data_IF_197068023999
#
_entry.id   IF_197068023999
#
_cell.length_a   1.000
_cell.length_b   1.000
_cell.length_c   1.000
_cell.angle_alpha   90.00
_cell.angle_beta   90.00
_cell.angle_gamma   90.00
#
_symmetry.space_group_name_H-M   'P 1'
#
loop_
_entity.id
_entity.type
_entity.pdbx_description
1 polymer ?
#
# COMPACT_ATOMS: atom_id res chain seq x y z
N UNK A 1 -29.28 32.67 63.89
CA UNK A 1 -30.22 32.91 62.59
C UNK A 1 -30.45 30.95 61.94
N UNK A 2 -31.70 30.89 61.72
CA UNK A 2 -32.32 29.75 61.26
C UNK A 2 -31.65 28.40 60.65
N UNK A 3 -32.33 27.36 61.38
CA UNK A 3 -32.24 25.60 60.97
C UNK A 3 -33.74 25.83 60.15
N UNK A 4 -33.58 25.12 58.87
CA UNK A 4 -34.90 24.44 58.53
C UNK A 4 -34.22 23.43 57.51
N UNK A 5 -34.42 21.68 57.90
CA UNK A 5 -35.78 21.09 57.60
C UNK A 5 -35.81 20.31 56.40
N UNK A 6 -35.17 18.97 55.99
CA UNK A 6 -36.19 17.57 55.94
C UNK A 6 -37.12 17.69 55.16
N UNK A 7 -37.53 17.09 53.97
CA UNK A 7 -38.29 15.66 53.86
C UNK A 7 -38.22 15.01 52.62
N UNK A 8 -38.08 14.19 51.51
CA UNK A 8 -38.19 13.34 50.64
C UNK A 8 -39.88 12.67 50.86
N UNK A 9 -40.17 12.76 49.29
CA UNK A 9 -41.19 11.94 48.98
C UNK A 9 -40.94 11.24 47.62
N UNK A 10 -41.17 10.06 47.40
CA UNK A 10 -42.48 9.19 48.15
C UNK A 10 -43.11 8.58 46.78
N UNK A 11 -43.53 7.65 46.54
CA UNK A 11 -43.30 6.15 45.98
C UNK A 11 -44.55 6.31 45.80
N UNK A 12 -45.47 6.01 44.37
CA UNK A 12 -47.06 5.42 44.63
C UNK A 12 -47.14 4.50 43.00
N UNK A 13 -46.92 3.24 43.08
CA UNK A 13 -47.57 2.39 42.36
C UNK A 13 -49.14 2.16 42.20
N UNK A 14 -49.27 1.80 40.79
CA UNK A 14 -50.68 1.39 40.62
C UNK A 14 -51.02 0.91 39.80
N UNK A 15 -50.71 -0.78 39.64
CA UNK A 15 -51.42 -1.91 39.19
C UNK A 15 -52.79 -1.94 38.87
N UNK A 16 -53.51 -2.27 37.83
CA UNK A 16 -55.06 -2.60 37.53
C UNK A 16 -55.27 -3.02 35.97
N UNK A 17 -54.80 -3.64 35.51
CA UNK A 17 -55.63 -5.18 35.68
C UNK A 17 -56.64 -5.62 34.72
N UNK A 18 -56.06 -6.60 33.67
CA UNK A 18 -57.02 -7.45 33.55
C UNK A 18 -58.86 -7.78 32.36
N UNK A 19 -59.31 -7.81 31.82
CA UNK A 19 -59.71 -9.15 31.19
C UNK A 19 -60.35 -9.69 29.72
N UNK A 20 -59.91 -10.33 29.69
CA UNK A 20 -60.83 -11.67 28.89
C UNK A 20 -61.26 -11.38 27.35
N UNK A 21 -60.68 -12.12 26.45
CA UNK A 21 -61.58 -12.98 25.48
C UNK A 21 -60.79 -14.07 25.25
N UNK A 22 -61.54 -15.03 25.24
CA UNK A 22 -61.27 -16.30 24.91
C UNK A 22 -61.45 -17.12 23.74
N UNK A 23 -60.69 -18.09 23.32
CA UNK A 23 -60.75 -19.17 22.68
C UNK A 23 -62.02 -19.49 21.76
N UNK A 24 -61.71 -20.20 20.68
CA UNK A 24 -62.50 -21.62 20.04
C UNK A 24 -61.31 -21.69 18.91
N UNK A 25 -60.71 -23.10 19.52
CA UNK A 25 -60.68 -24.34 18.81
C UNK A 25 -61.95 -24.87 18.21
N UNK A 26 -62.12 -25.60 17.08
CA UNK A 26 -61.88 -27.35 16.47
C UNK A 26 -61.11 -27.69 15.34
N UNK A 27 -60.53 -29.24 16.03
CA UNK A 27 -60.31 -30.05 14.62
C UNK A 27 -60.91 -30.67 13.65
N UNK A 28 -60.25 -31.01 12.73
CA UNK A 28 -60.63 -32.35 11.94
C UNK A 28 -59.35 -32.55 11.02
N UNK A 29 -58.22 -33.52 11.11
CA UNK A 29 -58.31 -34.88 10.77
C UNK A 29 -58.44 -34.78 8.81
N UNK A 30 -57.65 -35.61 8.56
CA UNK A 30 -56.85 -36.94 8.14
C UNK A 30 -55.86 -36.78 6.88
N UNK A 31 -55.10 -38.05 6.67
CA UNK A 31 -54.56 -38.52 5.41
C UNK A 31 -52.97 -38.56 5.22
N UNK A 32 -52.71 -39.99 5.43
CA UNK A 32 -51.66 -40.86 5.21
C UNK A 32 -50.78 -40.80 3.78
N UNK A 33 -49.96 -41.30 3.99
CA UNK A 33 -49.32 -41.33 2.39
C UNK A 33 -47.37 -41.64 2.61
N UNK A 34 -47.29 -42.85 2.99
CA UNK A 34 -45.77 -43.18 2.97
C UNK A 34 -45.49 -43.93 1.70
N UNK A 35 -44.42 -44.01 1.22
CA UNK A 35 -43.71 -45.29 -0.08
C UNK A 35 -42.74 -45.22 0.87
N UNK A 36 -41.62 -45.95 1.13
CA UNK A 36 -40.64 -47.16 1.63
C UNK A 36 -40.39 -47.58 -0.18
N UNK A 37 -38.64 -47.10 -0.52
CA UNK A 37 -38.26 -48.56 -0.91
C UNK A 37 -37.54 -48.25 -2.21
N UNK A 38 -35.63 -48.31 -2.44
CA UNK A 38 -35.38 -49.35 -1.85
C UNK A 38 -33.79 -49.02 -2.83
N UNK A 39 -32.57 -49.07 -2.70
CA UNK A 39 -31.46 -50.17 -2.76
C UNK A 39 -30.68 -49.74 -4.19
N UNK A 40 -29.45 -49.31 -4.10
CA UNK A 40 -28.74 -49.98 -5.35
C UNK A 40 -27.00 -49.39 -5.52
N UNK A 41 -26.36 -50.83 -5.04
CA UNK A 41 -24.99 -50.71 -4.56
C UNK A 41 -24.61 -50.97 -6.10
N UNK A 42 -23.21 -50.56 -6.31
CA UNK A 42 -22.18 -51.00 -7.60
C UNK A 42 -21.80 -49.84 -8.84
N UNK A 43 -20.40 -50.01 -8.88
CA UNK A 43 -19.60 -49.77 -8.37
C UNK A 43 -18.58 -49.32 -9.46
N UNK A 44 -17.38 -48.95 -8.54
CA UNK A 44 -15.85 -48.43 -9.94
C UNK A 44 -16.00 -49.27 -11.01
N UNK A 45 -15.21 -48.29 -11.82
CA UNK A 45 -13.74 -48.68 -12.39
C UNK A 45 -12.71 -47.42 -12.59
N UNK A 46 -11.96 -47.65 -12.20
CA UNK A 46 -10.21 -46.76 -12.21
C UNK A 46 -10.22 -46.61 -13.64
N UNK A 47 -9.71 -45.61 -14.34
CA UNK A 47 -8.93 -45.55 -15.62
C UNK A 47 -7.74 -45.09 -15.32
N UNK A 48 -6.34 -45.19 -15.06
CA UNK A 48 -5.13 -44.84 -15.42
C UNK A 48 -4.99 -44.68 -16.66
N UNK A 49 -4.55 -43.17 -17.33
CA UNK A 49 -4.86 -42.84 -18.67
C UNK A 49 -3.79 -42.26 -19.08
N UNK A 50 -2.36 -42.25 -18.69
CA UNK A 50 -1.59 -41.57 -19.97
C UNK A 50 -1.16 -39.95 -19.83
N UNK A 51 -0.61 -39.65 -19.07
CA UNK A 51 0.60 -38.81 -19.34
C UNK A 51 1.01 -38.28 -20.91
N UNK A 52 1.02 -37.25 -21.19
CA UNK A 52 1.58 -36.62 -22.39
C UNK A 52 2.27 -35.23 -22.49
N UNK A 53 3.38 -35.55 -21.53
CA UNK A 53 4.40 -34.58 -21.56
C UNK A 53 5.01 -33.60 -22.99
N UNK A 54 4.77 -32.53 -23.39
CA UNK A 54 5.32 -32.11 -24.63
C UNK A 54 6.19 -31.37 -24.09
N UNK A 55 7.34 -31.70 -24.39
CA UNK A 55 8.80 -31.25 -24.25
C UNK A 55 8.71 -30.24 -25.54
N UNK A 56 8.83 -28.95 -25.70
CA UNK A 56 9.30 -28.43 -26.73
C UNK A 56 10.21 -27.49 -26.29
N UNK A 57 11.73 -28.26 -26.28
CA UNK A 57 13.09 -27.49 -26.28
C UNK A 57 13.40 -26.81 -27.67
N UNK A 58 13.95 -25.53 -27.51
CA UNK A 58 14.23 -24.63 -29.34
C UNK A 58 15.53 -23.50 -29.06
N UNK A 59 16.37 -24.30 -28.68
CA UNK A 59 17.80 -24.07 -29.41
C UNK A 59 17.67 -22.61 -29.55
N UNK A 60 18.65 -22.04 -28.63
CA UNK A 60 19.83 -20.95 -28.92
C UNK A 60 20.96 -20.68 -29.95
N UNK A 61 20.58 -19.74 -30.48
CA UNK A 61 21.27 -19.41 -31.94
C UNK A 61 22.41 -18.30 -31.41
N UNK A 62 23.33 -18.55 -31.31
CA UNK A 62 25.02 -17.68 -31.19
C UNK A 62 25.11 -17.48 -32.49
N UNK A 63 25.35 -16.27 -32.82
CA UNK A 63 26.05 -15.88 -34.04
C UNK A 63 27.27 -14.80 -33.32
N UNK A 64 28.53 -15.00 -33.43
CA UNK A 64 30.06 -14.18 -33.48
C UNK A 64 30.26 -14.05 -35.31
N UNK A 65 30.23 -12.56 -35.05
CA UNK A 65 31.11 -12.04 -36.53
C UNK A 65 32.10 -10.89 -35.69
N UNK A 66 33.55 -11.07 -36.40
CA UNK A 66 34.64 -10.69 -35.94
C UNK A 66 34.93 -9.92 -37.35
N UNK A 67 35.64 -8.73 -36.85
CA UNK A 67 36.30 -8.09 -38.40
C UNK A 67 37.17 -7.07 -37.52
N UNK A 68 38.77 -7.53 -38.11
CA UNK A 68 39.49 -6.59 -38.00
C UNK A 68 39.85 -5.51 -38.80
N UNK A 69 40.28 -4.40 -38.65
CA UNK A 69 41.57 -3.83 -39.70
C UNK A 69 42.41 -2.70 -38.62
N UNK A 70 43.37 -2.75 -38.59
CA UNK A 70 44.66 -2.25 -39.20
C UNK A 70 44.60 -0.67 -38.50
N UNK A 71 45.61 -0.33 -38.08
CA UNK A 71 47.38 -0.35 -37.59
C UNK A 71 48.33 1.09 -37.59
N UNK A 72 49.87 0.84 -37.66
CA UNK A 72 50.54 1.21 -37.28
C UNK A 72 50.95 2.13 -35.98
N UNK A 73 52.03 1.98 -35.13
CA UNK A 73 53.32 2.01 -35.34
C UNK A 73 54.23 2.87 -35.18
N UNK A 74 55.57 2.61 -34.16
CA UNK A 74 56.64 3.13 -33.66
C UNK A 74 56.91 4.22 -33.15
N UNK A 75 58.09 4.53 -32.28
CA UNK A 75 59.18 3.64 -31.74
C UNK A 75 59.85 4.40 -30.57
N UNK A 76 60.67 4.46 -29.60
CA UNK A 76 61.30 4.98 -29.22
C UNK A 76 61.45 6.41 -28.17
N UNK A 77 61.56 5.88 -27.23
CA UNK A 77 62.56 6.35 -25.74
C UNK A 77 63.69 7.78 -26.10
N UNK A 78 64.43 7.58 -25.07
CA UNK A 78 64.35 8.93 -24.49
C UNK A 78 65.05 10.27 -24.14
N UNK A 79 64.90 11.39 -23.62
CA UNK A 79 66.43 12.79 -23.57
C UNK A 79 65.90 13.31 -22.14
N UNK A 80 67.04 13.49 -21.45
CA UNK A 80 67.40 13.93 -19.99
C UNK A 80 67.67 15.67 -20.07
N UNK A 81 67.65 15.97 -18.73
CA UNK A 81 67.47 17.76 -18.30
C UNK A 81 69.23 18.21 -18.93
N UNK A 82 68.84 19.77 -18.48
CA UNK A 82 69.50 20.05 -17.72
C UNK A 82 69.09 21.48 -17.13
N UNK A 83 69.38 21.41 -15.44
CA UNK A 83 69.32 22.61 -14.78
C UNK A 83 70.06 23.84 -15.11
N UNK A 84 69.83 24.96 -14.80
CA UNK A 84 70.31 26.36 -14.52
C UNK A 84 69.66 27.68 -13.63
N UNK A 85 70.08 28.00 -12.65
CA UNK A 85 69.98 29.01 -11.72
C UNK A 85 69.84 30.16 -11.67
N UNK A 86 68.78 31.22 -11.58
CA UNK A 86 68.66 32.29 -10.66
C UNK A 86 68.79 33.32 -11.57
N UNK A 87 67.45 34.36 -10.43
CA UNK A 87 67.23 36.40 -10.55
C UNK A 87 67.18 37.31 -11.24
N UNK A 88 66.66 38.40 -10.77
CA UNK A 88 65.71 38.38 -9.72
C UNK A 88 64.65 39.77 -9.95
N UNK A 89 63.92 40.02 -9.58
CA UNK A 89 62.55 41.66 -9.25
C UNK A 89 61.06 41.54 -9.70
N UNK A 90 60.00 41.85 -9.73
CA UNK A 90 59.78 42.80 -8.22
C UNK A 90 58.61 42.50 -7.72
N UNK A 91 58.07 43.02 -6.35
CA UNK A 91 57.05 43.14 -5.51
C UNK A 91 55.96 44.38 -5.71
N UNK A 92 54.83 43.72 -6.16
CA UNK A 92 53.68 44.70 -6.04
C UNK A 92 52.54 44.14 -4.88
N UNK A 93 52.63 44.99 -4.13
CA UNK A 93 51.64 44.37 -2.81
C UNK A 93 50.18 44.95 -3.56
N UNK A 94 48.98 44.11 -3.41
CA UNK A 94 47.86 45.31 -3.45
C UNK A 94 46.84 45.08 -1.73
N UNK A 95 46.15 45.45 -1.67
CA UNK A 95 45.46 46.24 -0.40
C UNK A 95 44.78 45.32 -0.24
N UNK A 96 44.02 44.62 1.36
CA UNK A 96 42.87 44.25 1.71
C UNK A 96 41.87 44.09 1.13
N UNK A 97 40.76 43.85 0.23
CA UNK A 97 39.53 44.17 0.13
C UNK A 97 38.74 43.66 1.68
N UNK A 98 37.56 44.82 1.94
CA UNK A 98 36.50 44.10 2.45
C UNK A 98 35.86 42.41 2.52
N UNK A 99 36.14 41.71 3.26
CA UNK A 99 35.09 40.12 3.26
C UNK A 99 33.78 40.58 3.03
N UNK A 100 32.96 39.52 2.27
CA UNK A 100 31.93 40.01 2.13
C UNK A 100 31.31 39.02 3.16
N UNK A 101 30.58 39.86 4.56
CA UNK A 101 29.80 38.80 5.28
C UNK A 101 29.00 37.95 4.46
N UNK A 102 29.27 36.67 4.47
CA UNK A 102 28.04 35.53 4.00
C UNK A 102 27.26 35.38 4.66
N UNK A 103 26.04 36.04 4.84
CA UNK A 103 24.85 35.88 5.13
C UNK A 103 24.29 34.64 5.31
N UNK A 104 24.47 33.75 6.26
CA UNK A 104 23.81 32.15 6.55
C UNK A 104 22.74 31.76 5.94
N UNK A 105 22.00 31.80 4.73
CA UNK A 105 20.31 31.37 4.12
C UNK A 105 20.56 29.79 5.01
N UNK A 106 19.53 29.78 5.61
CA UNK A 106 19.30 28.32 6.35
C UNK A 106 19.03 27.38 5.18
N UNK A 107 19.95 25.90 5.23
CA UNK A 107 20.09 25.25 4.24
C UNK A 107 18.62 24.29 4.56
N UNK A 108 17.69 24.62 3.15
CA UNK A 108 16.17 23.94 3.49
C UNK A 108 16.55 22.24 3.76
N UNK A 109 15.83 21.96 4.49
CA UNK A 109 16.12 20.52 5.01
C UNK A 109 15.79 19.57 3.54
N UNK A 110 16.28 18.48 2.47
CA UNK A 110 15.72 18.27 1.42
C UNK A 110 14.38 17.53 1.65
N UNK A 111 13.75 17.58 1.25
CA UNK A 111 12.45 16.74 1.45
C UNK A 111 12.46 15.43 -0.03
N UNK A 112 11.86 14.18 0.57
CA UNK A 112 12.14 13.37 -0.32
C UNK A 112 10.35 12.61 0.02
N UNK A 113 10.13 12.16 -1.24
CA UNK A 113 9.13 10.96 -1.15
C UNK A 113 9.07 9.80 -0.13
N UNK A 114 8.05 9.07 0.55
CA UNK A 114 8.28 7.72 0.66
C UNK A 114 7.25 7.40 0.87
N UNK A 115 6.88 6.06 0.23
CA UNK A 115 5.81 5.31 0.15
C UNK A 115 5.82 4.22 1.55
N UNK A 116 3.94 4.19 1.79
CA UNK A 116 4.09 3.72 2.97
C UNK A 116 2.67 3.24 2.32
N UNK A 117 2.48 1.34 2.95
CA UNK A 117 1.46 0.70 2.35
C UNK A 117 0.66 0.72 3.46
N UNK A 118 -0.38 0.25 3.69
CA UNK A 118 -1.66 0.37 4.40
C UNK A 118 -2.86 -0.59 4.38
N UNK A 119 -3.17 -1.09 4.63
CA UNK A 119 -4.52 -2.29 5.03
C UNK A 119 -5.74 -1.44 4.50
N UNK A 120 -6.47 -2.28 3.78
CA UNK A 120 -7.95 -1.60 3.00
C UNK A 120 -9.01 -2.84 3.27
N UNK A 121 -10.08 -2.81 3.56
CA UNK A 121 -11.02 -3.76 3.29
C UNK A 121 -11.63 -3.70 1.68
N UNK A 122 -11.46 -4.95 1.22
CA UNK A 122 -12.76 -5.20 -0.09
C UNK A 122 -13.09 -6.24 -0.05
N UNK A 123 -13.89 -6.36 -0.55
CA UNK A 123 -15.23 -8.09 -0.94
C UNK A 123 -13.88 -8.56 -1.29
N UNK A 124 -12.86 -8.51 -1.99
CA UNK A 124 -11.67 -10.24 -1.90
C UNK A 124 -11.00 -10.32 -0.17
N UNK A 125 -11.45 -9.49 0.97
CA UNK A 125 -10.51 -9.75 2.03
C UNK A 125 -9.83 -8.22 1.83
N UNK A 126 -8.72 -8.58 2.86
CA UNK A 126 -8.28 -7.24 3.28
C UNK A 126 -7.08 -7.22 2.24
N UNK A 127 -6.56 -6.04 1.53
CA UNK A 127 -5.58 -5.79 1.03
C UNK A 127 -4.64 -4.50 1.15
N UNK A 128 -3.91 -4.57 0.42
CA UNK A 128 -2.81 -3.32 0.85
C UNK A 128 -2.73 -2.39 -0.20
N UNK A 129 -3.40 -1.06 -0.01
CA UNK A 129 -2.84 0.37 -0.56
C UNK A 129 -2.24 1.13 -0.04
N UNK A 130 -1.53 1.96 -0.94
CA UNK A 130 0.00 2.64 -1.10
C UNK A 130 -0.38 4.21 -0.80
N UNK A 131 0.18 5.05 0.08
CA UNK A 131 0.16 6.26 -0.21
C UNK A 131 1.52 6.42 -0.11
N UNK A 132 1.56 8.06 -0.69
CA UNK A 132 3.37 8.64 -0.91
C UNK A 132 3.10 9.81 -0.21
N UNK A 133 4.36 10.16 0.83
CA UNK A 133 3.69 11.65 1.78
C UNK A 133 5.54 12.08 1.77
N UNK A 134 5.58 13.03 2.14
CA UNK A 134 6.64 14.04 2.11
C UNK A 134 7.33 13.66 3.55
N UNK A 135 8.51 13.30 3.55
CA UNK A 135 9.26 13.13 4.59
C UNK A 135 10.62 14.01 4.73
N UNK A 136 10.83 14.71 5.41
CA UNK A 136 12.13 15.79 5.47
C UNK A 136 13.48 15.25 6.42
N UNK A 137 14.26 15.42 6.09
CA UNK A 137 15.60 15.28 6.87
C UNK A 137 16.24 14.02 7.44
N UNK A 138 14.60 12.63 7.37
CA UNK A 138 15.13 11.33 7.71
C UNK A 138 15.81 10.64 6.54
N UNK A 139 16.51 9.23 7.22
CA UNK A 139 16.24 8.22 6.21
C UNK A 139 15.17 7.91 5.82
N UNK A 140 14.75 7.73 4.43
CA UNK A 140 13.39 7.55 3.70
C UNK A 140 13.05 6.41 4.43
N UNK A 141 14.18 5.18 4.69
CA UNK A 141 13.43 3.89 5.11
C UNK A 141 12.92 3.86 6.86
N UNK A 142 13.61 4.89 7.02
CA UNK A 142 13.13 4.79 8.93
C UNK A 142 11.62 5.90 8.52
N UNK A 143 12.16 6.83 7.62
CA UNK A 143 10.58 7.74 7.70
C UNK A 143 9.23 6.85 7.36
N UNK A 144 9.46 5.63 6.33
CA UNK A 144 8.32 5.31 5.28
C UNK A 144 7.86 4.16 6.48
N UNK A 145 8.70 3.78 7.34
CA UNK A 145 8.01 2.52 8.49
C UNK A 145 7.70 3.91 9.65
N UNK A 146 8.09 4.97 9.77
CA UNK A 146 7.48 6.03 10.64
C UNK A 146 6.03 5.54 10.48
N UNK A 147 5.74 6.30 8.99
CA UNK A 147 4.60 6.85 8.33
C UNK A 147 3.55 5.48 7.85
N UNK A 148 3.61 3.96 8.19
CA UNK A 148 3.44 2.89 8.31
C UNK A 148 2.74 2.74 9.20
N UNK A 149 3.54 2.91 10.68
CA UNK A 149 3.22 2.55 12.10
C UNK A 149 2.18 3.83 12.37
N UNK A 150 2.37 5.10 11.89
CA UNK A 150 1.59 6.40 12.57
C UNK A 150 0.30 6.19 12.14
N UNK A 151 -0.04 5.46 11.11
CA UNK A 151 -1.45 5.58 10.12
C UNK A 151 -1.39 5.93 9.22
N UNK A 152 -2.52 5.87 8.15
CA UNK A 152 -2.89 6.19 6.92
C UNK A 152 -3.48 7.67 6.98
N UNK A 153 -3.66 8.62 5.98
CA UNK A 153 -3.82 10.01 5.76
C UNK A 153 -5.80 10.01 5.22
N UNK A 154 -5.23 8.59 4.71
CA UNK A 154 -6.54 8.27 3.82
C UNK A 154 -7.34 7.47 4.83
N UNK A 155 -8.41 8.52 5.68
CA UNK A 155 -9.79 7.86 6.13
C UNK A 155 -10.31 6.19 5.97
N UNK A 156 -10.10 5.70 4.61
CA UNK A 156 -10.49 4.30 4.11
C UNK A 156 -9.51 3.48 4.47
N UNK A 157 -8.35 3.68 4.86
CA UNK A 157 -6.83 2.84 5.05
C UNK A 157 -6.18 2.82 6.55
N UNK A 158 -6.12 1.44 6.96
CA UNK A 158 -5.76 1.51 8.20
C UNK A 158 -4.64 0.64 9.00
N UNK A 159 -3.69 0.67 9.83
CA UNK A 159 -2.54 -0.13 9.95
C UNK A 159 -3.23 -0.92 11.16
N UNK A 160 -2.45 -2.00 11.57
CA UNK A 160 -2.71 -2.93 12.78
C UNK A 160 -1.75 -2.68 14.11
N UNK A 161 -0.14 -2.25 13.14
CA UNK A 161 0.69 -1.67 14.27
C UNK A 161 0.67 -0.86 15.40
N UNK A 162 1.11 -1.31 16.92
CA UNK A 162 1.11 -0.32 17.96
C UNK A 162 1.69 1.16 17.38
N UNK A 163 0.46 1.87 17.72
CA UNK A 163 0.95 2.99 17.49
C UNK A 163 2.45 3.87 18.31
N UNK A 164 2.57 2.83 19.39
CA UNK A 164 3.51 3.49 20.10
C UNK A 164 4.71 2.44 19.68
N UNK A 165 5.09 1.98 18.40
CA UNK A 165 5.76 1.43 17.98
C UNK A 165 7.36 1.91 17.87
N UNK A 166 8.28 1.89 17.66
CA UNK A 166 9.66 2.84 17.62
C UNK A 166 10.56 2.50 16.39
N UNK A 167 10.90 2.99 15.57
CA UNK A 167 11.54 2.28 14.67
C UNK A 167 13.14 3.05 15.85
N UNK A 168 13.85 1.64 15.87
CA UNK A 168 15.00 2.04 16.60
C UNK A 168 16.46 1.38 15.31
N UNK A 169 15.89 1.08 14.39
CA UNK A 169 17.10 0.98 12.98
C UNK A 169 16.32 0.35 11.98
N UNK A 170 16.83 1.32 10.80
CA UNK A 170 16.98 0.42 9.17
C UNK A 170 17.97 0.29 8.83
N UNK A 171 18.56 -1.27 8.20
CA UNK A 171 19.69 -1.07 7.48
C UNK A 171 19.44 -2.23 6.26
N UNK A 172 19.65 -1.34 4.90
CA UNK A 172 20.13 -2.39 4.12
C UNK A 172 21.22 -2.51 3.75
N UNK A 173 21.36 -4.31 3.30
CA UNK A 173 23.28 -4.42 2.80
C UNK A 173 22.53 -5.60 2.19
N UNK A 174 23.52 -6.00 1.04
CA UNK A 174 23.25 -7.24 0.34
C UNK A 174 22.21 -7.79 0.23
N UNK A 175 21.09 -7.09 -0.60
CA UNK A 175 19.62 -7.70 -1.08
C UNK A 175 19.41 -8.14 0.69
N UNK A 176 19.52 -7.29 1.33
CA UNK A 176 18.39 -7.51 2.84
C UNK A 176 18.27 -6.41 3.39
N UNK A 177 16.68 -6.03 3.93
CA UNK A 177 16.29 -4.80 4.60
C UNK A 177 16.41 -5.35 6.13
N UNK A 178 16.75 -4.72 6.84
CA UNK A 178 16.67 -5.55 8.38
C UNK A 178 16.05 -4.05 8.80
N UNK A 179 14.61 -4.55 9.84
CA UNK A 179 14.19 -3.84 10.28
C UNK A 179 14.19 -3.96 11.93
N UNK A 180 14.62 -2.66 12.40
CA UNK A 180 14.78 -3.16 14.32
C UNK A 180 13.38 -2.39 14.47
N UNK A 181 12.45 -2.92 15.70
CA UNK A 181 10.98 -2.22 16.26
C UNK A 181 11.22 -2.64 17.92
N UNK A 182 10.66 -1.71 18.56
CA UNK A 182 10.15 -1.55 19.99
C UNK A 182 9.24 -2.49 20.09
N UNK A 183 9.35 -2.79 21.26
CA UNK A 183 8.49 -4.46 21.98
C UNK A 183 7.05 -4.36 21.29
N UNK A 184 6.71 -2.69 21.42
CA UNK A 184 5.19 -2.51 21.52
C UNK A 184 4.96 -3.01 19.80
N UNK A 185 5.69 -3.46 18.89
CA UNK A 185 5.61 -4.43 17.62
C UNK A 185 4.73 -5.71 17.67
N UNK A 186 5.25 -6.15 18.83
CA UNK A 186 4.72 -7.50 19.17
C UNK A 186 2.70 -7.72 19.54
N UNK A 187 2.70 -6.46 19.68
CA UNK A 187 1.28 -5.92 19.84
C UNK A 187 0.53 -5.33 18.93
N UNK A 188 -0.44 -6.02 18.44
CA UNK A 188 -1.79 -6.23 17.22
C UNK A 188 -2.69 -7.09 17.57
N UNK A 189 -4.37 -6.60 17.24
CA UNK A 189 -5.67 -7.12 17.72
C UNK A 189 -5.62 -7.46 16.00
N UNK A 190 -5.33 -8.50 15.70
CA UNK A 190 -5.51 -8.89 13.87
C UNK A 190 -5.90 -10.32 13.79
N UNK A 191 -6.92 -10.48 12.69
CA UNK A 191 -6.83 -12.28 12.87
C UNK A 191 -5.63 -12.97 12.11
N UNK A 192 -5.27 -14.02 11.83
CA UNK A 192 -4.58 -14.84 11.08
C UNK A 192 -4.46 -14.06 9.74
N UNK A 193 -5.33 -13.78 9.16
CA UNK A 193 -5.20 -13.33 7.78
C UNK A 193 -4.42 -12.08 7.11
N UNK A 194 -4.97 -11.01 8.45
CA UNK A 194 -4.24 -9.66 8.30
C UNK A 194 -2.91 -9.72 9.41
N UNK A 195 -2.84 -10.92 9.80
CA UNK A 195 -1.14 -11.08 10.92
C UNK A 195 -0.39 -10.81 9.50
N UNK A 196 -0.87 -12.02 8.39
CA UNK A 196 0.02 -12.20 7.34
C UNK A 196 0.10 -11.23 6.35
N UNK A 197 -0.87 -10.28 6.47
CA UNK A 197 -0.79 -8.95 5.42
C UNK A 197 -0.22 -7.93 6.15
N UNK A 198 0.13 -7.86 7.47
CA UNK A 198 0.63 -7.71 8.29
C UNK A 198 2.60 -6.99 7.95
N UNK A 199 2.97 -8.44 7.77
CA UNK A 199 4.06 -8.94 7.15
C UNK A 199 4.35 -8.16 5.99
N UNK A 200 3.52 -8.26 5.19
CA UNK A 200 3.11 -7.82 3.34
C UNK A 200 3.40 -6.55 3.78
N UNK A 201 2.75 -5.39 4.70
CA UNK A 201 2.62 -4.26 4.92
C UNK A 201 3.89 -3.60 5.40
N UNK A 202 4.95 -4.40 5.94
CA UNK A 202 6.48 -3.99 6.04
C UNK A 202 7.23 -4.61 5.15
N UNK A 203 6.87 -5.44 4.77
CA UNK A 203 7.85 -5.86 3.38
C UNK A 203 7.49 -4.76 2.01
N UNK A 204 6.75 -4.65 1.76
CA UNK A 204 6.40 -3.61 0.34
C UNK A 204 6.21 -2.33 0.49
N UNK A 205 6.33 -1.75 2.11
CA UNK A 205 6.68 -0.75 2.64
C UNK A 205 8.11 -0.36 2.44
N UNK A 206 8.95 -1.39 3.00
CA UNK A 206 10.57 -0.96 2.66
C UNK A 206 11.20 -1.37 1.56
N UNK A 207 10.79 -2.83 0.82
CA UNK A 207 11.16 -2.35 -0.23
C UNK A 207 11.13 -1.49 -1.60
N UNK A 208 9.44 -0.85 -1.54
CA UNK A 208 9.76 0.20 -2.42
C UNK A 208 10.26 1.39 -2.54
N UNK A 209 10.78 2.06 -1.07
CA UNK A 209 11.43 2.49 -0.27
C UNK A 209 12.60 2.67 -1.01
N UNK A 210 13.19 1.46 -0.39
CA UNK A 210 14.55 1.29 -1.02
C UNK A 210 14.84 0.92 -2.81
N UNK A 211 13.97 0.70 -3.02
CA UNK A 211 13.89 0.41 -5.09
C UNK A 211 14.42 -1.10 -5.04
N UNK A 212 14.15 -2.01 -4.44
CA UNK A 212 14.68 -3.17 -4.39
C UNK A 212 13.61 -4.35 -3.74
N UNK A 213 12.83 -4.82 -4.75
CA UNK A 213 11.66 -5.57 -4.94
C UNK A 213 12.19 -6.81 -4.61
N UNK A 214 13.01 -7.33 -4.97
CA UNK A 214 13.42 -8.53 -4.40
C UNK A 214 14.55 -8.55 -3.12
N UNK A 215 14.57 -8.10 -2.18
CA UNK A 215 15.13 -7.79 -1.20
C UNK A 215 14.13 -8.45 -0.43
N UNK A 216 14.99 -9.62 0.65
CA UNK A 216 14.52 -9.68 1.74
C UNK A 216 14.43 -9.23 3.20
N UNK A 217 13.50 -8.96 3.27
CA UNK A 217 13.24 -8.64 5.15
C UNK A 217 13.05 -9.27 6.40
N UNK A 218 14.00 -8.77 7.13
CA UNK A 218 14.48 -9.33 8.09
C UNK A 218 13.45 -7.98 9.13
N UNK A 219 12.63 -8.99 10.18
CA UNK A 219 12.34 -7.77 11.73
C UNK A 219 12.65 -8.64 12.91
N UNK A 220 13.33 -7.80 13.22
CA UNK A 220 13.77 -7.97 14.81
C UNK A 220 13.03 -6.58 15.46
N UNK A 221 13.04 -7.25 16.76
CA UNK A 221 12.28 -6.60 17.90
C UNK A 221 13.22 -6.23 19.10
N UNK A 222 14.01 -5.07 19.51
CA UNK A 222 14.42 -4.67 20.46
C UNK A 222 16.06 -5.29 20.11
N UNK A 223 16.42 -6.04 19.16
CA UNK A 223 17.55 -6.42 18.77
C UNK A 223 17.53 -7.95 18.63
N UNK A 224 16.74 -8.60 18.67
CA UNK A 224 16.18 -9.87 19.00
C UNK A 224 15.28 -10.45 17.40
N UNK A 225 15.62 -11.62 17.28
CA UNK A 225 14.63 -12.02 16.43
C UNK A 225 13.19 -11.94 16.38
N UNK A 226 12.10 -11.55 15.42
CA UNK A 226 10.79 -11.42 15.76
C UNK A 226 9.89 -12.83 16.41
N UNK A 227 10.49 -13.52 15.99
CA UNK A 227 9.90 -15.09 16.15
C UNK A 227 8.45 -14.79 15.85
N UNK A 228 7.86 -15.52 16.88
CA UNK A 228 5.73 -15.87 17.01
C UNK A 228 5.58 -14.62 16.91
N UNK A 229 4.61 -14.29 16.07
CA UNK A 229 3.86 -12.99 16.04
C UNK A 229 2.64 -12.86 16.06
N UNK A 230 1.31 -12.32 16.80
CA UNK A 230 0.37 -11.88 16.67
C UNK A 230 -0.69 -13.24 16.73
N UNK A 231 0.17 -14.47 17.17
CA UNK A 231 -0.84 -15.66 17.46
C UNK A 231 -0.97 -16.48 16.37
N UNK A 232 -0.41 -15.99 14.86
CA UNK A 232 -0.83 -16.88 13.65
C UNK A 232 0.74 -16.82 12.68
N UNK A 233 1.97 -15.64 12.77
CA UNK A 233 3.46 -16.03 11.71
C UNK A 233 4.07 -16.02 12.64
N UNK A 234 5.21 -16.79 11.80
CA UNK A 234 6.81 -16.85 12.30
C UNK A 234 7.42 -16.39 11.43
N UNK A 235 8.32 -15.27 12.07
CA UNK A 235 9.43 -14.46 11.17
C UNK A 235 10.64 -14.48 11.76
N UNK A 236 11.28 -15.75 11.26
CA UNK A 236 12.84 -15.92 11.71
C UNK A 236 13.64 -15.90 10.45
N UNK A 237 12.96 -14.94 9.50
CA UNK A 237 14.53 -15.08 8.57
C UNK A 237 13.88 -13.64 7.50
N UNK A 238 14.67 -13.81 5.91
CA UNK A 238 14.03 -12.49 5.28
C UNK A 238 12.97 -13.27 4.67
N UNK A 239 11.69 -12.24 4.66
CA UNK A 239 10.51 -12.39 3.59
C UNK A 239 10.62 -11.20 2.45
N UNK A 240 10.14 -12.06 1.48
CA UNK A 240 10.13 -11.09 0.05
C UNK A 240 8.44 -10.75 -0.44
N UNK A 241 8.11 -9.80 -1.18
CA UNK A 241 7.41 -9.35 -1.51
C UNK A 241 6.33 -10.51 -1.99
N UNK A 242 5.43 -10.86 -1.56
CA UNK A 242 4.41 -11.61 -2.46
C UNK A 242 3.73 -11.24 -3.69
N UNK A 243 3.08 -11.92 -4.44
CA UNK A 243 3.02 -11.10 -5.82
C UNK A 243 1.64 -9.74 -5.63
N UNK A 244 1.75 -9.07 -6.01
CA UNK A 244 1.24 -7.54 -6.00
C UNK A 244 -0.59 -8.46 -5.82
N UNK A 245 -0.85 -9.15 -7.21
CA UNK A 245 -2.23 -9.32 -7.72
C UNK A 245 -3.08 -10.15 -6.57
N UNK A 246 -2.17 -10.44 -5.10
CA UNK A 246 -2.66 -11.51 -4.28
C UNK A 246 -2.81 -10.75 -2.89
N UNK A 247 -2.18 -9.36 -2.66
CA UNK A 247 -1.93 -8.83 -1.87
C UNK A 247 -2.38 -7.26 -1.77
N UNK A 248 -2.48 -6.46 -2.94
CA UNK A 248 -3.04 -5.22 -3.20
C UNK A 248 -4.03 -5.27 -3.72
N UNK A 249 -4.67 -3.97 -3.65
CA UNK A 249 -6.04 -3.90 -4.03
C UNK A 249 -5.65 -3.44 -5.25
N UNK A 250 -6.45 -3.59 -6.35
CA UNK A 250 -6.91 -3.91 -7.72
C UNK A 250 -6.94 -2.27 -8.17
N UNK A 251 -7.66 -2.12 -7.58
CA UNK A 251 -7.40 -0.07 -7.91
C UNK A 251 -7.52 0.88 -7.19
N UNK A 252 -6.43 1.75 -7.73
CA UNK A 252 -5.84 2.53 -6.31
C UNK A 252 -5.95 4.01 -7.65
N UNK A 253 -5.96 5.21 -6.81
CA UNK A 253 -5.40 6.35 -6.91
C UNK A 253 -4.26 7.17 -6.17
N UNK A 254 -3.29 6.98 -7.05
CA UNK A 254 -1.88 7.81 -6.29
C UNK A 254 -1.86 8.84 -6.64
N UNK A 255 -2.17 9.40 -7.41
CA UNK A 255 -2.15 11.43 -7.08
C UNK A 255 -3.67 11.66 -7.85
N UNK A 256 -4.41 12.77 -7.60
CA UNK A 256 -4.23 13.70 -5.75
C UNK A 256 -4.07 12.46 -4.57
N UNK A 257 -3.26 12.46 -3.75
CA UNK A 257 -3.49 12.13 -2.33
C UNK A 257 -4.88 12.97 -1.73
N UNK A 258 -4.97 12.03 -0.44
CA UNK A 258 -6.10 12.49 0.10
C UNK A 258 -5.96 13.72 1.12
N UNK A 259 -7.21 14.36 0.68
CA UNK A 259 -7.09 16.24 1.27
C UNK A 259 -5.98 16.88 0.14
N UNK A 260 -5.35 16.40 -0.68
CA UNK A 260 -4.59 17.18 -1.29
C UNK A 260 -5.07 18.55 -1.94
N UNK A 261 -4.63 20.19 -1.84
CA UNK A 261 -5.22 20.95 -2.87
C UNK A 261 -4.86 20.68 -4.67
N UNK A 262 -5.56 21.40 -5.22
CA UNK A 262 -5.11 21.19 -6.77
C UNK A 262 -5.28 22.47 -7.69
N UNK A 263 -5.02 22.83 -8.29
CA UNK A 263 -5.67 23.87 -9.62
C UNK A 263 -6.41 22.95 -10.51
N UNK A 264 -7.26 23.30 -11.48
CA UNK A 264 -7.85 22.87 -12.27
C UNK A 264 -7.52 23.36 -13.78
N UNK A 265 -7.13 21.89 -14.95
CA UNK A 265 -7.91 20.69 -14.70
C UNK A 265 -7.26 19.91 -13.66
N UNK A 266 -7.38 19.26 -12.82
CA UNK A 266 -7.27 18.02 -12.27
C UNK A 266 -6.68 16.80 -12.78
N UNK A 267 -5.60 16.21 -12.88
CA UNK A 267 -4.94 15.20 -12.96
C UNK A 267 -4.78 14.22 -12.07
N UNK A 268 -5.68 13.37 -12.65
CA UNK A 268 -5.96 12.01 -11.97
C UNK A 268 -5.28 10.47 -11.74
N UNK A 269 -3.88 10.08 -11.45
CA UNK A 269 -3.38 8.95 -11.70
C UNK A 269 -3.48 8.06 -10.67
N UNK A 270 -2.94 6.97 -11.18
CA UNK A 270 -2.80 5.67 -10.12
C UNK A 270 -2.41 4.50 -11.00
N UNK A 271 -2.89 3.28 -10.64
CA UNK A 271 -2.58 1.82 -10.93
C UNK A 271 -3.70 0.49 -11.03
N UNK A 272 -4.10 0.12 -11.63
CA UNK A 272 -4.91 -1.00 -11.79
C UNK A 272 -4.73 -2.03 -12.64
N UNK A 273 -4.73 -3.39 -12.33
CA UNK A 273 -4.84 -4.74 -12.43
C UNK A 273 -6.03 -4.95 -12.93
N UNK A 274 -7.06 -4.28 -13.62
CA UNK A 274 -9.23 -4.29 -14.35
C UNK A 274 -8.80 -5.66 -15.54
N UNK A 275 -10.38 -6.10 -15.52
CA UNK A 275 -10.38 -6.62 -16.80
C UNK A 275 -10.58 -5.87 -17.69
N UNK A 276 -10.19 -5.76 -18.86
CA UNK A 276 -10.39 -5.39 -20.60
C UNK A 276 -9.61 -3.95 -20.33
N UNK A 277 -8.68 -3.92 -19.47
CA UNK A 277 -8.06 -2.33 -18.69
C UNK A 277 -8.94 -0.88 -18.70
N UNK A 278 -10.32 -1.55 -18.19
CA UNK A 278 -11.32 0.14 -17.99
C UNK A 278 -11.81 -0.11 -17.06
N UNK A 279 -11.61 1.90 -16.62
CA UNK A 279 -11.66 1.95 -15.15
C UNK A 279 -13.00 3.15 -15.37
N UNK A 280 -14.34 2.75 -14.97
CA UNK A 280 -15.40 3.75 -14.86
C UNK A 280 -14.29 4.76 -13.47
N UNK A 281 -15.04 6.03 -13.76
CA UNK A 281 -14.77 6.95 -12.06
C UNK A 281 -15.75 8.29 -12.55
N UNK A 282 -15.73 8.88 -11.33
CA UNK A 282 -16.91 9.48 -10.81
C UNK A 282 -16.26 10.63 -10.00
N UNK A 283 -16.90 12.05 -9.81
CA UNK A 283 -16.65 12.66 -9.10
C UNK A 283 -18.10 13.33 -8.42
N UNK A 284 -17.86 13.09 -7.09
CA UNK A 284 -18.77 13.70 -5.76
C UNK A 284 -18.56 14.97 -5.82
N UNK A 285 -20.10 16.15 -5.60
CA UNK A 285 -19.94 16.94 -4.81
C UNK A 285 -19.88 16.73 -3.31
N UNK A 286 -19.23 17.71 -2.28
CA UNK A 286 -19.41 18.30 -0.86
C UNK A 286 -20.55 17.33 -0.31
N UNK A 287 -21.56 17.13 -0.46
CA UNK A 287 -23.15 16.59 -0.25
C UNK A 287 -22.81 15.20 -0.98
N UNK A 288 -22.21 14.78 -1.32
CA UNK A 288 -21.70 13.38 -2.14
C UNK A 288 -22.71 13.17 -3.18
N UNK A 289 -23.02 13.71 -3.88
CA UNK A 289 -23.95 13.90 -5.30
C UNK A 289 -22.88 13.97 -6.37
N UNK A 290 -23.35 12.75 -7.62
CA UNK A 290 -22.41 12.94 -8.41
C UNK A 290 -22.64 13.61 -9.52
N UNK A 291 -21.44 14.63 -9.48
CA UNK A 291 -21.56 15.78 -10.91
C UNK A 291 -20.75 15.21 -12.34
N UNK A 292 -20.15 14.06 -12.28
CA UNK A 292 -19.01 13.66 -13.60
C UNK A 292 -18.79 12.56 -13.53
N UNK A 293 -19.31 12.06 -14.26
CA UNK A 293 -18.27 10.95 -14.49
C UNK A 293 -17.92 10.16 -16.13
N UNK A 294 -17.10 9.47 -16.23
CA UNK A 294 -16.34 8.78 -17.24
C UNK A 294 -15.82 7.66 -17.22
N UNK A 295 -14.69 7.27 -17.79
CA UNK A 295 -13.94 5.99 -17.68
C UNK A 295 -12.56 6.70 -18.20
N UNK A 296 -11.57 5.78 -17.80
CA UNK A 296 -10.54 5.71 -18.32
C UNK A 296 -9.21 4.35 -18.56
N UNK A 297 -8.65 3.84 -19.16
CA UNK A 297 -8.30 2.70 -19.58
C UNK A 297 -6.40 2.82 -19.07
N UNK A 298 -6.07 1.57 -18.49
CA UNK A 298 -4.53 1.19 -18.12
C UNK A 298 -3.94 0.60 -19.15
N UNK A 299 -2.80 0.49 -19.38
CA UNK A 299 -2.06 0.60 -20.94
C UNK A 299 -2.01 -1.39 -20.87
N UNK A 300 -2.33 -1.47 -20.03
CA UNK A 300 -2.84 -3.81 -20.05
C UNK A 300 -3.87 -3.80 -18.91
N UNK A 301 -4.72 -4.92 -19.47
CA UNK A 301 -5.79 -5.51 -18.83
C UNK A 301 -5.31 -6.59 -17.66
N UNK A 302 -5.29 -6.78 -16.85
CA UNK A 302 -5.38 -8.23 -15.97
C UNK A 302 -4.05 -7.96 -15.22
N UNK A 303 -3.24 -7.00 -15.22
CA UNK A 303 -1.75 -6.77 -15.13
C UNK A 303 -1.60 -5.25 -14.12
N UNK A 304 -1.17 -5.21 -12.99
CA UNK A 304 -0.84 -3.77 -12.40
C UNK A 304 -0.67 -2.99 -13.49
N UNK A 305 -0.77 -1.63 -14.07
CA UNK A 305 -0.62 -1.06 -15.14
C UNK A 305 -0.83 0.42 -14.92
N UNK A 306 0.00 1.44 -15.38
CA UNK A 306 -0.70 2.70 -14.87
C UNK A 306 -2.17 3.47 -15.64
N UNK A 307 -2.54 4.28 -15.18
CA UNK A 307 -3.65 5.11 -15.90
C UNK A 307 -3.56 6.32 -15.59
N UNK A 308 -4.17 7.41 -16.21
CA UNK A 308 -4.28 9.10 -16.03
C UNK A 308 -5.41 9.47 -16.66
N UNK A 309 -6.15 10.37 -16.49
CA UNK A 309 -7.08 11.26 -16.82
C UNK A 309 -7.30 12.87 -16.30
N UNK A 310 -7.88 13.76 -17.16
CA UNK A 310 -7.85 15.18 -16.54
C UNK A 310 -9.63 15.07 -16.37
N UNK A 311 -9.63 16.15 -15.00
CA UNK A 311 -11.15 16.56 -14.76
C UNK A 311 -10.83 17.69 -14.39
N UNK A 312 -12.03 18.55 -15.01
CA UNK A 312 -12.12 20.14 -14.85
C UNK A 312 -13.15 20.17 -13.93
N UNK A 313 -12.80 20.80 -12.93
CA UNK A 313 -13.38 21.32 -11.76
C UNK A 313 -13.47 22.92 -11.01
N UNK A 314 -14.30 23.33 -10.79
CA UNK A 314 -14.72 24.57 -10.49
C UNK A 314 -13.90 24.40 -8.86
N UNK A 315 -13.58 26.03 -8.25
CA UNK A 315 -12.92 26.06 -7.09
C UNK A 315 -14.04 25.43 -6.04
N UNK A 316 -13.30 24.50 -4.94
CA UNK A 316 -14.51 23.86 -4.21
C UNK A 316 -14.08 21.99 -4.20
N UNK A 317 -14.67 21.62 -3.17
CA UNK A 317 -14.12 20.31 -2.19
C UNK A 317 -14.59 19.05 -2.97
N UNK A 318 -14.29 18.41 -3.75
CA UNK A 318 -15.11 17.26 -4.47
C UNK A 318 -14.11 15.51 -4.24
N UNK A 319 -14.68 14.65 -4.38
CA UNK A 319 -14.38 13.12 -3.78
C UNK A 319 -14.24 12.95 -5.49
N UNK A 320 -13.32 12.29 -5.88
CA UNK A 320 -12.90 11.47 -6.77
C UNK A 320 -12.73 9.75 -6.37
N UNK A 321 -13.47 9.14 -7.63
CA UNK A 321 -13.92 7.96 -7.37
C UNK A 321 -13.77 7.10 -8.31
N UNK A 322 -12.39 6.07 -8.49
CA UNK A 322 -12.06 5.02 -8.88
C UNK A 322 -12.96 3.82 -9.33
N UNK A 323 -12.99 2.94 -9.51
CA UNK A 323 -13.83 1.70 -9.64
C UNK A 323 -13.38 0.28 -10.49
N UNK A 324 -13.65 -0.34 -9.99
CA UNK A 324 -13.50 -2.29 -10.70
C UNK A 324 -14.75 -1.87 -11.89
N UNK A 325 -14.49 -2.37 -13.00
CA UNK A 325 -15.47 -2.30 -14.11
C UNK A 325 -16.89 -3.63 -13.91
N UNK A 326 -17.88 -3.24 -13.28
CA UNK A 326 -18.89 -4.77 -13.29
C UNK A 326 -19.56 -4.77 -14.32
N UNK A 327 -18.91 -5.48 -15.16
CA UNK A 327 -20.39 -6.37 -16.57
C UNK A 327 -21.12 -7.28 -16.32
N UNK A 328 -21.01 -7.34 -15.07
CA UNK A 328 -22.09 -8.00 -13.93
C UNK A 328 -22.99 -7.24 -13.43
N UNK A 329 -22.99 -6.27 -13.35
CA UNK A 329 -24.41 -5.41 -12.75
C UNK A 329 -24.58 -5.65 -11.54
N UNK A 330 -23.37 -5.82 -10.36
CA UNK A 330 -23.60 -6.43 -9.25
C UNK A 330 -24.15 -7.51 -8.62
N UNK A 331 -24.10 -9.16 -10.23
CA UNK A 331 -23.73 -10.41 -9.87
C UNK A 331 -22.47 -10.86 -8.77
N UNK A 332 -21.02 -9.87 -8.78
CA UNK A 332 -19.95 -10.54 -9.01
C UNK A 332 -19.65 -9.79 -7.23
N UNK A 333 -20.62 -8.98 -7.01
CA UNK A 333 -20.54 -8.32 -5.52
C UNK A 333 -19.99 -6.44 -6.01
N UNK A 334 -20.33 -6.15 -4.94
CA UNK A 334 -19.88 -4.72 -4.64
C UNK A 334 -18.07 -4.62 -5.37
N UNK A 335 -17.75 -4.34 -6.61
CA UNK A 335 -17.11 -4.01 -7.28
C UNK A 335 -15.38 -2.99 -6.21
N UNK A 336 -14.64 -3.24 -6.41
CA UNK A 336 -13.50 -2.36 -5.42
C UNK A 336 -12.88 -1.04 -5.96
N UNK A 337 -13.35 -0.51 -4.87
CA UNK A 337 -13.20 1.08 -5.66
C UNK A 337 -11.92 2.16 -4.81
N UNK A 338 -11.59 2.93 -4.80
CA UNK A 338 -10.82 3.79 -4.38
C UNK A 338 -11.28 5.60 -4.75
N UNK A 339 -11.22 5.87 -3.50
CA UNK A 339 -11.35 7.30 -3.35
C UNK A 339 -10.47 8.49 -2.86
N UNK A 340 -10.71 9.76 -3.72
CA UNK A 340 -9.71 10.88 -2.75
C UNK A 340 -10.58 12.06 -3.08
N UNK A 341 -10.73 12.75 -1.64
CA UNK A 341 -11.25 13.70 -1.46
C UNK A 341 -10.45 14.95 -1.72
N UNK A 342 -10.16 16.34 -2.45
CA UNK A 342 -9.46 17.29 -2.46
C UNK A 342 -10.46 18.50 -2.67
N UNK A 343 -9.53 19.89 -2.51
CA UNK A 343 -10.18 21.26 -2.73
C UNK A 343 -9.02 21.52 -4.08
N UNK A 344 -10.19 22.06 -5.04
CA UNK A 344 -9.55 23.05 -6.22
C UNK A 344 -9.97 24.43 -5.79
N UNK A 345 -8.30 24.91 -5.50
CA UNK A 345 -8.67 26.58 -5.79
C UNK A 345 -8.32 27.39 -6.78
#
# INVERSE_FOLDING_TARGET
MRRRSLRPFGRTSRSVGTDLYQRTDPRCQTGSGTTTSRTGRAGRPRLEGIMNRRRTTSAALVAVAALALAGCGGDAEPTVAPSVTTEPSTTTTPEPEPEPTETTEPAETPTQAVTAYYLVDTRAGVRLARETREAQGSDPLVAAVEAMISGADDPDYSTAWDPGTQVLGVTAEAGTITVDLSEEARTANIGSEGAALMVQQLVWTVTDTADDDGAGVVLTIAGEPAGELWGAVVWDGPVVREEAIDVRVLVQIDDPAEGATASSPVTVSGEAAVFEANLPWAVLDADGAEVQTGFTMTAEGQTFAPYSFEVELEPGTWTIVITEDDPSDGEGGVPMTDSRTITVE
#
